data_IF_978560009118
#
_entry.id   IF_978560009118
#
_cell.length_a   1.000
_cell.length_b   1.000
_cell.length_c   1.000
_cell.angle_alpha   90.00
_cell.angle_beta   90.00
_cell.angle_gamma   90.00
#
_symmetry.space_group_name_H-M   'P 1'
#
loop_
_entity.id
_entity.type
_entity.pdbx_description
1 polymer ?
#
# COMPACT_ATOMS: atom_id res chain seq x y z
N UNK A 1 10.26 -23.20 25.15
CA UNK A 1 11.78 -23.33 24.61
C UNK A 1 12.20 -22.43 25.10
N UNK A 2 13.47 -22.36 26.07
CA UNK A 2 14.40 -21.41 26.12
C UNK A 2 14.93 -20.90 25.05
N UNK A 3 14.99 -19.43 24.98
CA UNK A 3 15.25 -18.47 24.23
C UNK A 3 16.86 -18.43 23.99
N UNK A 4 17.52 -18.63 24.65
CA UNK A 4 19.03 -18.64 24.78
C UNK A 4 18.80 -20.23 23.69
N UNK A 5 18.68 -21.10 23.68
CA UNK A 5 18.57 -22.52 22.85
C UNK A 5 18.24 -22.22 21.40
N UNK A 6 17.45 -20.96 21.14
CA UNK A 6 17.08 -20.67 19.68
C UNK A 6 17.35 -20.19 19.56
N UNK A 7 18.37 -19.08 19.84
CA UNK A 7 19.18 -18.29 19.44
C UNK A 7 20.85 -19.07 19.20
N UNK A 8 21.27 -19.89 20.09
CA UNK A 8 22.14 -20.68 19.86
C UNK A 8 22.01 -21.66 18.09
N UNK A 9 20.62 -22.47 18.10
CA UNK A 9 20.02 -22.72 16.88
C UNK A 9 20.64 -22.08 15.63
N UNK A 10 20.36 -20.37 15.60
CA UNK A 10 20.20 -19.96 14.66
C UNK A 10 21.50 -18.84 14.69
N UNK A 11 22.61 -19.47 15.32
CA UNK A 11 24.63 -19.43 15.72
C UNK A 11 24.33 -17.58 15.79
N UNK A 12 23.12 -17.26 16.67
CA UNK A 12 23.20 -15.87 17.02
C UNK A 12 23.49 -15.46 18.48
N UNK A 13 25.11 -15.33 18.73
CA UNK A 13 25.75 -15.21 20.17
C UNK A 13 26.37 -16.18 19.95
N UNK A 14 27.72 -16.35 20.47
CA UNK A 14 28.46 -17.38 21.37
C UNK A 14 28.54 -17.26 22.56
N UNK A 15 28.29 -16.53 23.66
CA UNK A 15 28.34 -16.71 24.74
C UNK A 15 27.08 -15.90 25.69
N UNK A 16 27.00 -16.50 27.23
CA UNK A 16 25.79 -16.77 27.82
C UNK A 16 25.66 -15.36 28.37
N UNK A 17 25.70 -13.95 27.41
CA UNK A 17 25.41 -12.64 27.87
C UNK A 17 24.67 -12.24 26.48
N UNK A 18 23.56 -11.05 27.01
CA UNK A 18 22.26 -10.66 26.85
C UNK A 18 22.45 -10.22 25.35
N UNK A 19 21.95 -10.70 23.95
CA UNK A 19 22.36 -10.93 22.89
C UNK A 19 20.85 -9.52 22.67
N UNK A 20 21.49 -8.07 22.15
CA UNK A 20 20.21 -7.41 22.10
C UNK A 20 18.94 -7.90 21.05
N UNK A 21 17.68 -7.09 21.23
CA UNK A 21 16.94 -7.93 20.24
C UNK A 21 16.84 -7.08 18.77
N UNK A 22 17.87 -5.75 18.78
CA UNK A 22 18.67 -5.69 17.51
C UNK A 22 19.68 -6.41 16.85
N UNK A 23 20.47 -6.38 17.23
CA UNK A 23 21.16 -7.69 17.43
C UNK A 23 20.82 -8.85 16.83
N UNK A 24 20.02 -9.50 17.28
CA UNK A 24 19.35 -10.93 16.72
C UNK A 24 18.57 -10.58 15.83
N UNK A 25 17.81 -9.41 15.45
CA UNK A 25 16.73 -9.42 14.33
C UNK A 25 17.91 -8.76 13.28
N UNK A 26 18.87 -8.43 13.80
CA UNK A 26 20.21 -7.77 12.71
C UNK A 26 20.19 -9.04 11.69
N UNK A 27 21.55 -9.69 12.74
CA UNK A 27 21.54 -11.48 12.03
C UNK A 27 20.51 -12.33 11.32
N UNK A 28 19.20 -12.24 11.91
CA UNK A 28 18.13 -12.59 11.07
C UNK A 28 18.25 -12.22 9.88
N UNK A 29 17.77 -10.84 9.16
CA UNK A 29 18.01 -10.32 8.16
C UNK A 29 18.64 -10.65 7.14
N UNK A 30 20.31 -10.26 7.81
CA UNK A 30 21.54 -10.88 7.03
C UNK A 30 21.25 -12.16 7.17
N UNK A 31 20.99 -12.90 7.68
CA UNK A 31 20.96 -14.20 7.23
C UNK A 31 20.09 -14.87 6.31
N UNK A 32 18.94 -14.35 6.16
CA UNK A 32 17.67 -14.43 6.05
C UNK A 32 17.84 -13.84 3.91
N UNK A 33 19.08 -12.55 3.75
CA UNK A 33 19.09 -12.24 2.70
C UNK A 33 20.01 -12.94 1.81
N UNK A 34 21.14 -14.00 2.21
CA UNK A 34 22.33 -14.82 1.28
C UNK A 34 21.60 -15.90 1.45
N UNK A 35 20.58 -16.27 1.69
CA UNK A 35 20.01 -17.63 1.65
C UNK A 35 19.14 -17.60 0.29
N UNK A 36 19.69 -18.74 -0.38
CA UNK A 36 19.11 -19.22 -1.90
C UNK A 36 17.94 -20.10 -1.52
N UNK A 37 18.05 -21.15 -0.54
CA UNK A 37 17.60 -22.27 -0.69
C UNK A 37 16.27 -22.09 0.26
N UNK A 38 15.41 -22.63 -0.78
CA UNK A 38 13.49 -22.26 -0.29
C UNK A 38 13.50 -22.70 1.13
N UNK A 39 13.99 -24.12 1.62
CA UNK A 39 13.82 -24.91 2.67
C UNK A 39 15.13 -24.32 3.94
N UNK A 40 15.95 -24.05 4.05
CA UNK A 40 16.57 -22.78 4.70
C UNK A 40 15.63 -21.37 4.95
N UNK A 41 15.49 -21.01 3.89
CA UNK A 41 14.56 -19.56 4.05
C UNK A 41 13.17 -20.23 4.74
N UNK A 42 12.62 -21.36 4.69
CA UNK A 42 11.38 -21.81 5.45
C UNK A 42 11.63 -21.89 6.58
N UNK A 43 13.00 -22.77 7.17
CA UNK A 43 13.41 -22.72 8.61
C UNK A 43 13.91 -21.34 9.18
N UNK A 44 14.89 -20.73 8.62
CA UNK A 44 14.71 -19.84 9.24
C UNK A 44 13.62 -18.52 10.06
N UNK A 45 12.28 -18.64 9.00
CA UNK A 45 11.18 -18.12 9.44
C UNK A 45 10.60 -18.41 10.31
N UNK A 46 10.51 -20.56 10.29
CA UNK A 46 10.13 -21.49 11.66
C UNK A 46 11.05 -20.54 12.63
N UNK A 47 11.78 -20.81 13.08
CA UNK A 47 13.29 -20.44 14.30
C UNK A 47 12.71 -18.74 14.50
N UNK A 48 12.62 -17.76 13.52
CA UNK A 48 12.03 -16.41 13.96
C UNK A 48 10.68 -16.35 14.59
N UNK A 49 9.39 -17.18 13.98
CA UNK A 49 8.35 -17.61 14.70
C UNK A 49 8.60 -18.23 15.62
N UNK A 50 8.94 -18.86 16.65
CA UNK A 50 9.62 -19.82 17.65
C UNK A 50 10.16 -18.82 18.48
N UNK A 51 11.01 -17.76 18.33
CA UNK A 51 11.73 -16.70 18.87
C UNK A 51 11.18 -15.77 19.20
N UNK A 52 9.98 -14.99 18.41
CA UNK A 52 9.21 -14.54 18.46
C UNK A 52 8.15 -14.75 19.55
N UNK A 53 7.62 -15.99 19.31
CA UNK A 53 6.41 -16.69 20.54
C UNK A 53 7.03 -17.17 21.55
N UNK A 54 8.32 -16.96 21.89
CA UNK A 54 8.50 -17.36 23.23
C UNK A 54 10.27 -16.52 23.72
N UNK A 55 10.04 -15.38 23.37
CA UNK A 55 10.63 -14.33 23.99
C UNK A 55 10.32 -13.64 24.81
N UNK A 56 10.63 -13.06 26.16
CA UNK A 56 10.04 -11.92 26.86
C UNK A 56 9.82 -10.53 25.68
N UNK A 57 8.16 -10.24 26.29
CA UNK A 57 8.25 -8.76 25.39
C UNK A 57 8.64 -7.55 25.84
N UNK A 58 9.37 -7.55 27.15
CA UNK A 58 10.51 -6.67 27.71
C UNK A 58 11.64 -6.71 26.76
N UNK A 59 11.82 -7.93 26.15
CA UNK A 59 13.01 -8.10 25.56
C UNK A 59 12.88 -8.02 24.01
N UNK A 60 11.85 -8.35 23.31
CA UNK A 60 11.42 -7.85 21.84
C UNK A 60 10.80 -6.52 21.70
N UNK A 61 10.37 -5.97 22.87
CA UNK A 61 10.33 -4.53 22.21
C UNK A 61 10.70 -3.90 23.74
N UNK A 62 11.76 -3.65 23.58
CA UNK A 62 12.60 -3.04 24.71
C UNK A 62 12.08 -1.12 24.08
N UNK A 63 12.77 -0.16 24.52
CA UNK A 63 12.64 1.40 24.48
C UNK A 63 13.11 1.10 23.02
N UNK A 64 11.37 1.15 22.07
CA UNK A 64 11.26 1.27 20.62
C UNK A 64 11.73 2.25 20.39
N UNK A 65 12.73 2.92 19.97
CA UNK A 65 13.77 3.72 19.04
C UNK A 65 13.23 3.56 17.24
N UNK A 66 13.89 4.48 16.72
CA UNK A 66 14.35 4.37 15.56
C UNK A 66 14.77 3.20 14.22
N UNK A 67 15.40 2.71 15.48
CA UNK A 67 16.50 1.92 14.33
C UNK A 67 16.11 0.58 14.85
N UNK A 68 15.43 0.04 15.81
CA UNK A 68 14.85 -0.67 16.31
C UNK A 68 13.35 -1.19 15.09
N UNK A 69 13.13 0.23 15.48
CA UNK A 69 11.20 0.21 14.23
C UNK A 69 12.12 -0.25 12.88
N UNK A 70 13.12 0.40 12.49
CA UNK A 70 13.56 0.06 11.08
C UNK A 70 14.16 -0.94 10.86
N UNK A 71 14.54 -1.75 11.84
CA UNK A 71 15.34 -3.15 11.45
C UNK A 71 13.83 -4.18 11.86
N UNK A 72 12.95 -4.05 12.50
CA UNK A 72 11.56 -4.60 12.33
C UNK A 72 10.96 -4.18 10.68
N UNK A 73 11.06 -3.07 10.01
CA UNK A 73 10.42 -2.72 9.24
C UNK A 73 11.14 -3.42 8.29
N UNK A 74 12.31 -3.42 8.20
CA UNK A 74 13.65 -3.98 7.17
C UNK A 74 13.24 -5.76 7.45
N UNK A 75 13.30 -6.78 8.37
CA UNK A 75 12.80 -7.58 8.56
C UNK A 75 11.79 -8.08 7.81
N UNK A 76 10.22 -7.48 7.95
CA UNK A 76 9.44 -8.03 7.83
C UNK A 76 9.00 -7.52 5.91
N UNK A 77 10.03 -6.73 5.42
CA UNK A 77 9.75 -6.74 3.73
C UNK A 77 10.61 -7.64 3.27
N UNK A 78 12.24 -7.94 3.93
CA UNK A 78 12.66 -9.11 3.32
C UNK A 78 11.95 -10.65 3.30
N UNK A 79 10.97 -10.97 4.35
CA UNK A 79 9.94 -11.99 4.40
C UNK A 79 8.95 -11.78 3.99
N UNK A 80 8.27 -10.67 3.21
CA UNK A 80 7.60 -10.06 2.36
C UNK A 80 7.73 -10.74 1.01
N UNK A 81 8.90 -10.10 0.62
CA UNK A 81 9.79 -10.47 -0.51
C UNK A 81 10.15 -11.77 -0.94
N UNK A 82 10.40 -12.54 -0.17
CA UNK A 82 10.71 -14.29 -0.35
C UNK A 82 9.12 -14.99 -0.94
N UNK A 83 8.38 -14.34 -0.43
CA UNK A 83 6.60 -14.76 -1.08
C UNK A 83 6.80 -13.55 -2.45
N UNK A 84 6.89 -12.90 -2.72
CA UNK A 84 6.93 -11.80 -3.72
C UNK A 84 6.28 -13.03 -4.84
N UNK A 85 5.76 -12.25 -6.20
CA UNK A 85 5.73 -13.09 -7.24
C UNK A 85 6.86 -12.67 -8.16
N UNK A 86 6.80 -13.65 -8.69
CA UNK A 86 7.94 -13.50 -10.16
C UNK A 86 7.43 -11.97 -10.79
N UNK A 87 8.76 -11.82 -11.38
CA UNK A 87 8.25 -10.52 -12.62
C UNK A 87 8.42 -11.55 -13.35
N UNK A 88 6.92 -10.63 -14.42
CA UNK A 88 6.00 -11.26 -15.96
C UNK A 88 7.05 -10.19 -16.60
N UNK A 89 7.86 -10.71 -16.99
CA UNK A 89 8.89 -9.91 -18.65
C UNK A 89 8.62 -10.41 -19.90
N UNK A 90 6.87 -11.06 -19.71
CA UNK A 90 6.47 -11.71 -21.22
C UNK A 90 5.06 -10.48 -21.19
N UNK A 91 5.30 -10.18 -22.26
CA UNK A 91 4.34 -9.76 -22.86
C UNK A 91 2.99 -9.84 -23.08
N UNK A 92 2.38 -10.89 -22.45
CA UNK A 92 1.22 -11.61 -21.79
C UNK A 92 1.15 -11.19 -20.77
N UNK A 93 1.77 -10.74 -19.78
CA UNK A 93 1.61 -10.58 -18.16
C UNK A 93 1.18 -11.19 -17.72
N UNK A 94 0.81 -12.45 -17.86
CA UNK A 94 0.57 -13.85 -17.19
C UNK A 94 2.11 -14.86 -17.11
N UNK A 95 2.02 -15.74 -16.09
CA UNK A 95 2.90 -16.66 -15.95
C UNK A 95 2.43 -18.11 -16.05
N UNK A 96 3.33 -19.07 -16.33
CA UNK A 96 2.76 -20.62 -16.73
C UNK A 96 2.69 -20.62 -14.79
N UNK A 97 1.26 -21.71 -14.93
CA UNK A 97 1.12 -22.08 -13.10
C UNK A 97 2.49 -22.58 -12.36
N UNK A 98 3.11 -23.18 -13.25
CA UNK A 98 4.52 -23.96 -12.85
C UNK A 98 5.82 -22.59 -11.57
N UNK A 99 5.69 -21.47 -12.10
CA UNK A 99 5.97 -20.41 -12.10
C UNK A 99 5.66 -19.83 -10.30
N UNK A 100 4.56 -20.13 -9.97
CA UNK A 100 4.20 -20.49 -8.82
C UNK A 100 3.96 -21.48 -7.89
N UNK A 101 4.17 -22.42 -8.35
CA UNK A 101 4.24 -23.64 -7.45
C UNK A 101 4.72 -23.59 -6.28
N UNK A 102 5.69 -23.00 -5.47
CA UNK A 102 6.23 -23.05 -4.26
C UNK A 102 5.48 -21.35 -3.20
N UNK A 103 5.06 -20.92 -4.45
CA UNK A 103 4.79 -19.35 -3.56
C UNK A 103 3.56 -19.43 -2.56
N UNK A 104 2.59 -20.24 -2.43
CA UNK A 104 1.36 -20.50 -1.32
C UNK A 104 2.15 -20.91 -0.37
N UNK A 105 3.32 -21.58 -0.34
CA UNK A 105 3.87 -22.39 0.74
C UNK A 105 4.71 -21.11 1.82
N UNK A 106 5.44 -20.18 0.61
CA UNK A 106 6.32 -19.43 0.80
C UNK A 106 5.35 -18.18 1.80
N UNK A 107 4.14 -17.82 1.24
CA UNK A 107 3.04 -16.96 1.65
C UNK A 107 2.46 -17.42 3.22
N UNK A 108 2.56 -18.95 3.05
CA UNK A 108 1.45 -19.11 4.63
C UNK A 108 3.10 -19.32 5.66
N UNK A 109 4.27 -19.28 5.29
CA UNK A 109 5.05 -19.53 6.36
C UNK A 109 5.46 -17.97 6.71
N UNK A 110 5.46 -17.29 6.01
CA UNK A 110 5.39 -15.49 5.83
C UNK A 110 4.47 -15.20 6.95
N UNK A 111 3.41 -15.79 6.47
CA UNK A 111 1.97 -15.09 7.50
C UNK A 111 1.79 -15.91 9.32
N UNK A 112 2.62 -16.71 8.95
CA UNK A 112 2.80 -17.34 10.47
C UNK A 112 3.81 -16.50 11.16
N UNK A 113 5.03 -16.56 10.34
CA UNK A 113 5.67 -15.01 11.56
C UNK A 113 5.51 -13.72 11.94
N UNK A 114 4.84 -12.98 10.72
CA UNK A 114 4.14 -11.62 10.25
C UNK A 114 2.70 -11.65 11.72
N UNK A 115 1.86 -13.31 11.66
CA UNK A 115 0.68 -13.13 12.69
C UNK A 115 1.37 -13.44 14.32
N UNK A 116 2.58 -14.27 14.37
CA UNK A 116 3.12 -14.48 16.10
C UNK A 116 3.56 -12.82 16.16
N UNK A 117 4.27 -12.34 15.12
CA UNK A 117 4.53 -10.71 15.53
C UNK A 117 3.80 -9.77 15.97
N UNK A 118 2.71 -9.50 15.27
CA UNK A 118 1.50 -8.74 15.22
C UNK A 118 0.73 -9.35 17.00
N UNK A 119 1.13 -10.65 17.25
CA UNK A 119 0.27 -11.12 18.03
C UNK A 119 1.27 -10.54 19.58
N UNK A 120 2.24 -10.52 19.25
CA UNK A 120 3.61 -9.71 20.39
C UNK A 120 3.32 -8.49 21.05
N UNK A 121 3.31 -7.78 19.31
CA UNK A 121 2.81 -6.41 19.28
C UNK A 121 1.56 -5.85 20.13
N UNK A 122 0.61 -6.56 20.00
CA UNK A 122 -0.59 -6.36 20.43
C UNK A 122 -0.77 -6.56 22.44
N UNK A 123 -0.30 -7.91 22.52
CA UNK A 123 0.02 -8.18 24.23
C UNK A 123 0.54 -7.16 24.40
N UNK A 124 1.54 -6.57 24.15
CA UNK A 124 2.47 -5.60 24.80
C UNK A 124 1.64 -4.25 24.55
N UNK A 125 0.78 -3.68 23.52
CA UNK A 125 -0.40 -2.27 23.51
C UNK A 125 -1.47 -3.03 24.72
N UNK A 126 -1.83 -3.84 24.85
CA UNK A 126 -2.29 -3.81 26.23
C UNK A 126 -1.85 -3.69 27.20
N UNK A 127 -0.32 -4.39 27.92
CA UNK A 127 0.40 -4.10 29.03
C UNK A 127 0.58 -2.87 29.31
N UNK A 128 0.81 -1.94 28.40
CA UNK A 128 1.72 -1.06 29.09
C UNK A 128 1.17 0.34 28.18
N UNK A 129 0.07 0.02 27.33
CA UNK A 129 0.00 0.90 26.12
C UNK A 129 0.52 2.06 25.28
N UNK A 130 1.86 1.26 25.15
CA UNK A 130 3.09 2.51 25.00
C UNK A 130 3.04 3.21 23.35
N UNK A 131 3.26 4.73 23.17
CA UNK A 131 2.84 4.83 21.77
C UNK A 131 4.22 4.32 21.37
N UNK A 132 5.62 4.15 21.23
CA UNK A 132 6.61 3.93 20.51
C UNK A 132 5.87 2.50 19.68
N UNK A 133 5.32 1.62 20.39
CA UNK A 133 4.59 0.46 20.20
C UNK A 133 3.71 0.72 19.21
N UNK A 134 2.36 1.50 19.44
CA UNK A 134 1.56 1.68 18.29
C UNK A 134 2.17 2.62 17.29
N UNK A 135 3.38 3.34 17.08
CA UNK A 135 4.04 3.50 16.52
C UNK A 135 4.38 2.35 15.53
N UNK A 136 5.20 1.42 16.18
CA UNK A 136 5.54 0.19 15.41
C UNK A 136 4.72 -0.55 14.48
N UNK A 137 2.95 -0.41 15.15
CA UNK A 137 1.86 -1.25 14.28
C UNK A 137 2.13 -0.92 13.32
N UNK A 138 1.82 0.55 13.19
CA UNK A 138 1.13 1.33 12.29
C UNK A 138 2.53 1.49 11.29
N UNK A 139 3.97 0.87 11.62
CA UNK A 139 5.01 1.40 10.83
C UNK A 139 4.87 -0.37 10.10
N UNK A 140 4.26 -1.14 10.17
CA UNK A 140 4.23 -2.13 9.80
C UNK A 140 2.62 -2.62 8.85
N UNK A 141 1.98 -1.93 9.39
CA UNK A 141 0.55 -1.99 8.40
C UNK A 141 0.62 -2.25 7.02
N UNK A 142 1.23 -1.33 6.76
CA UNK A 142 1.22 -0.95 4.94
C UNK A 142 1.69 -2.24 4.29
N UNK A 143 2.71 -2.82 4.77
CA UNK A 143 3.60 -4.00 4.45
C UNK A 143 2.81 -5.17 4.87
N UNK A 144 1.54 -5.02 5.78
CA UNK A 144 0.97 -6.72 5.85
C UNK A 144 0.02 -6.59 5.11
N UNK A 145 -0.98 -5.25 4.77
CA UNK A 145 -2.15 -4.80 3.79
C UNK A 145 -1.37 -5.45 2.82
N UNK A 146 -0.51 -5.26 1.63
CA UNK A 146 0.11 -5.26 0.19
C UNK A 146 0.10 -6.43 0.21
N UNK A 147 0.71 -7.19 1.19
CA UNK A 147 1.15 -9.00 1.29
C UNK A 147 -0.36 -9.62 1.15
N UNK A 148 -0.99 -9.19 2.32
CA UNK A 148 -2.24 -10.34 2.80
C UNK A 148 -2.96 -10.07 1.33
N UNK A 149 -3.63 -8.93 0.58
CA UNK A 149 -4.03 -8.45 -0.33
C UNK A 149 -3.74 -9.37 -1.62
N UNK A 150 -1.99 -9.52 -1.82
CA UNK A 150 -1.98 -9.70 -3.18
C UNK A 150 -1.86 -11.59 -2.89
N UNK A 151 -1.94 -11.79 -1.73
CA UNK A 151 -2.51 -13.77 -1.61
C UNK A 151 -4.01 -13.95 -0.86
N UNK A 152 -4.96 -12.97 -1.03
CA UNK A 152 -6.05 -12.85 -0.86
C UNK A 152 -7.35 -13.57 -1.61
N UNK A 153 -7.11 -13.65 -2.64
CA UNK A 153 -7.88 -13.61 -4.00
C UNK A 153 -7.71 -15.09 -4.47
N UNK A 154 -8.27 -16.03 -4.72
CA UNK A 154 -8.12 -17.15 -6.00
C UNK A 154 -7.09 -16.85 -7.24
N UNK A 155 -6.24 -17.07 -6.85
CA UNK A 155 -5.28 -16.72 -8.10
C UNK A 155 -4.47 -17.63 -7.99
N UNK A 156 -3.65 -17.96 -9.55
CA UNK A 156 -2.71 -19.66 -9.61
C UNK A 156 -1.57 -19.61 -8.54
N UNK A 157 -0.96 -18.66 -8.04
CA UNK A 157 -0.46 -18.25 -6.90
C UNK A 157 -0.97 -18.62 -5.70
N UNK A 158 -1.99 -19.02 -5.39
CA UNK A 158 -2.82 -19.16 -3.83
C UNK A 158 -3.45 -20.18 -3.81
N UNK A 159 -3.03 -20.50 -2.79
CA UNK A 159 -3.98 -22.08 -1.97
C UNK A 159 -4.98 -21.52 -1.13
N UNK A 160 -5.86 -22.38 -0.81
CA UNK A 160 -7.18 -22.45 0.74
C UNK A 160 -6.29 -22.09 1.74
N UNK A 161 -5.45 -22.43 2.16
CA UNK A 161 -4.65 -22.35 3.23
C UNK A 161 -3.93 -20.87 3.50
N UNK A 162 -3.26 -20.95 1.97
CA UNK A 162 -2.44 -19.59 1.91
C UNK A 162 -3.66 -18.25 2.17
N UNK A 163 -4.33 -18.38 1.62
CA UNK A 163 -5.81 -17.44 1.79
C UNK A 163 -6.31 -17.23 2.75
N UNK A 164 -6.43 -18.29 3.79
CA UNK A 164 -6.60 -17.77 5.05
C UNK A 164 -5.68 -17.54 5.64
N UNK A 165 -4.41 -17.65 6.04
CA UNK A 165 -3.41 -16.69 6.39
C UNK A 165 -3.62 -15.52 5.97
N UNK A 166 -3.66 -15.22 4.84
CA UNK A 166 -3.32 -13.34 4.41
C UNK A 166 -4.66 -13.03 4.87
N UNK A 167 -5.97 -13.60 5.51
CA UNK A 167 -6.98 -13.23 5.85
C UNK A 167 -6.84 -12.73 6.79
N UNK A 168 -6.25 -13.73 7.88
CA UNK A 168 -5.56 -13.66 9.51
C UNK A 168 -4.82 -12.53 9.27
N UNK A 169 -4.00 -12.10 8.56
CA UNK A 169 -2.73 -11.44 8.78
C UNK A 169 -3.44 -9.93 8.67
N UNK A 170 -4.65 -9.54 7.47
CA UNK A 170 -5.64 -8.78 6.87
C UNK A 170 -6.07 -8.30 8.46
N UNK A 171 -6.64 -9.01 9.33
CA UNK A 171 -7.34 -8.76 10.31
C UNK A 171 -6.43 -8.30 11.42
N UNK A 172 -5.70 -9.48 11.39
CA UNK A 172 -4.27 -8.40 12.47
C UNK A 172 -4.13 -7.14 12.25
N UNK A 173 -3.42 -6.50 11.13
CA UNK A 173 -3.21 -5.10 10.87
C UNK A 173 -4.57 -4.22 11.12
N UNK A 174 -5.26 -4.58 10.99
CA UNK A 174 -6.60 -3.86 11.38
C UNK A 174 -6.48 -3.68 12.54
N UNK A 175 -6.57 -4.64 13.98
CA UNK A 175 -6.63 -4.78 15.15
C UNK A 175 -4.95 -3.74 15.36
N UNK A 176 -3.87 -4.41 14.81
CA UNK A 176 -2.46 -3.51 15.24
C UNK A 176 -2.96 -1.62 15.36
N UNK A 177 -3.32 -0.90 14.27
CA UNK A 177 -4.03 0.22 14.09
C UNK A 177 -4.97 0.42 14.99
N UNK A 178 -5.42 -0.23 15.58
CA UNK A 178 -7.08 0.01 16.65
C UNK A 178 -8.14 0.40 15.72
N UNK A 179 -8.38 0.24 14.13
CA UNK A 179 -9.17 0.23 13.36
C UNK A 179 -9.96 -1.07 13.63
N UNK A 180 -11.05 -0.76 13.10
CA UNK A 180 -12.32 -1.88 13.22
C UNK A 180 -12.97 -2.06 11.90
N UNK A 181 -12.02 -1.99 10.85
CA UNK A 181 -12.66 -2.36 9.88
C UNK A 181 -10.93 -2.14 8.35
N UNK A 182 -11.06 -2.72 7.64
CA UNK A 182 -10.19 -2.23 6.46
C UNK A 182 -10.03 -1.11 5.83
N UNK A 183 -11.51 -0.66 5.35
CA UNK A 183 -11.97 0.48 5.15
C UNK A 183 -11.14 1.85 5.93
N UNK A 184 -11.44 1.58 7.59
CA UNK A 184 -10.92 2.75 8.30
C UNK A 184 -9.31 2.79 8.30
N UNK A 185 -8.81 1.31 8.45
CA UNK A 185 -7.61 1.45 8.09
C UNK A 185 -6.81 1.66 6.98
N UNK A 186 -7.42 1.64 5.75
CA UNK A 186 -7.18 2.40 4.66
C UNK A 186 -6.96 3.82 5.24
N UNK A 187 -8.16 4.36 4.72
CA UNK A 187 -8.59 6.10 5.00
C UNK A 187 -8.50 6.78 6.38
N UNK A 188 -8.49 6.27 7.38
CA UNK A 188 -8.32 6.49 8.68
C UNK A 188 -9.15 6.94 9.28
N UNK A 189 -9.18 7.35 10.58
CA UNK A 189 -10.35 8.28 11.68
C UNK A 189 -10.61 9.37 11.34
N UNK A 190 -11.65 9.73 11.10
CA UNK A 190 -12.24 11.24 11.42
C UNK A 190 -11.77 11.71 12.28
N UNK A 191 -11.88 11.36 13.45
CA UNK A 191 -11.79 11.98 14.82
C UNK A 191 -10.73 12.02 15.71
N UNK A 192 -9.38 11.45 15.26
CA UNK A 192 -8.42 11.14 16.18
C UNK A 192 -6.97 11.08 15.07
N UNK A 193 -6.87 12.59 13.98
CA UNK A 193 -5.87 12.64 13.57
C UNK A 193 -4.92 11.46 12.96
N UNK A 194 -5.43 10.23 13.08
CA UNK A 194 -5.00 8.73 12.74
C UNK A 194 -5.35 9.15 10.89
N UNK A 195 -3.87 9.09 10.60
CA UNK A 195 -3.88 9.15 9.02
C UNK A 195 -4.01 7.50 8.84
N UNK A 196 -4.81 7.13 7.61
CA UNK A 196 -4.50 5.69 6.80
C UNK A 196 -3.85 5.32 6.33
N UNK A 197 -3.64 4.23 6.12
CA UNK A 197 -2.42 3.12 5.13
C UNK A 197 -2.09 3.93 3.96
N UNK A 198 -3.42 4.02 3.69
CA UNK A 198 -3.83 4.26 1.40
C UNK A 198 -2.38 4.74 0.93
N UNK A 199 -1.77 6.10 1.85
CA UNK A 199 -0.77 6.99 1.20
C UNK A 199 0.22 5.92 1.22
N UNK A 200 1.26 5.81 2.24
CA UNK A 200 1.97 4.34 2.23
C UNK A 200 1.85 3.69 1.47
N UNK A 201 1.06 2.97 1.11
CA UNK A 201 0.23 1.55 0.02
C UNK A 201 1.09 1.74 -0.95
N UNK A 202 0.20 3.54 -1.38
CA UNK A 202 0.05 3.93 -3.08
C UNK A 202 1.72 3.91 -2.96
N UNK A 203 2.52 4.79 -2.25
CA UNK A 203 3.91 4.98 -1.89
C UNK A 203 4.76 4.18 -2.39
N UNK A 204 3.80 3.09 -1.85
CA UNK A 204 4.98 1.63 -1.73
C UNK A 204 4.77 0.81 -3.21
N UNK A 205 3.53 1.02 -4.04
CA UNK A 205 3.03 0.85 -5.07
C UNK A 205 3.45 1.40 -6.39
N UNK A 206 3.16 2.67 -5.93
CA UNK A 206 3.92 3.86 -6.71
C UNK A 206 5.11 3.14 -8.41
N UNK A 207 6.40 2.71 -7.47
CA UNK A 207 7.34 2.79 -8.31
C UNK A 207 6.76 1.18 -9.40
N UNK A 208 6.01 -0.01 -8.68
CA UNK A 208 5.30 -1.03 -9.79
C UNK A 208 4.69 -0.08 -10.73
N UNK A 209 3.79 0.39 -10.13
CA UNK A 209 3.20 0.70 -11.48
C UNK A 209 4.09 1.43 -12.33
N UNK A 210 5.05 2.65 -12.38
CA UNK A 210 5.90 2.62 -13.39
C UNK A 210 6.45 1.84 -13.75
N UNK A 211 6.57 0.93 -13.41
CA UNK A 211 7.76 -0.03 -13.89
C UNK A 211 6.95 -1.09 -14.89
N UNK A 212 5.69 -1.08 -14.90
CA UNK A 212 4.55 -2.02 -15.78
C UNK A 212 4.77 -1.36 -17.19
N UNK A 213 5.28 0.24 -16.71
CA UNK A 213 4.93 1.01 -18.91
C UNK A 213 3.42 0.79 -19.11
N UNK A 214 3.61 -0.04 -20.56
CA UNK A 214 2.40 -0.13 -21.15
C UNK A 214 2.06 -1.03 -20.85
N UNK A 215 2.44 -2.12 -20.19
CA UNK A 215 1.45 -3.29 -19.52
C UNK A 215 0.80 -2.79 -18.50
N UNK A 216 0.11 -1.89 -18.27
CA UNK A 216 -0.81 -1.56 -17.28
C UNK A 216 -1.75 -1.40 -18.28
N UNK A 217 -2.08 -1.14 -19.85
CA UNK A 217 -2.93 -1.40 -19.96
C UNK A 217 -4.16 -2.44 -20.24
N UNK A 218 -3.74 -3.71 -19.88
CA UNK A 218 -4.26 -4.77 -19.34
C UNK A 218 -5.09 -4.60 -18.10
N UNK A 219 -5.09 -3.72 -17.00
CA UNK A 219 -5.46 -3.03 -15.54
C UNK A 219 -6.53 -2.13 -15.74
N UNK A 220 -6.05 -0.98 -16.73
CA UNK A 220 -6.95 0.07 -16.81
C UNK A 220 -8.49 -0.43 -17.04
N UNK A 221 -9.01 -1.01 -16.86
CA UNK A 221 -10.72 -1.80 -16.52
C UNK A 221 -10.81 -1.58 -15.51
N UNK A 222 -10.01 -2.30 -14.52
CA UNK A 222 -10.19 -2.60 -12.91
C UNK A 222 -9.68 -1.60 -12.10
N UNK A 223 -9.00 -0.51 -12.80
CA UNK A 223 -7.88 0.66 -12.39
C UNK A 223 -8.90 1.58 -12.54
N UNK A 224 -9.83 1.81 -13.27
CA UNK A 224 -10.42 2.62 -13.99
C UNK A 224 -11.67 2.93 -12.79
N UNK A 225 -12.06 1.59 -12.49
CA UNK A 225 -13.16 1.54 -11.38
C UNK A 225 -12.96 2.00 -9.77
N UNK A 226 -11.58 1.49 -9.57
CA UNK A 226 -10.45 1.49 -8.36
C UNK A 226 -10.63 3.44 -8.79
N UNK A 227 -10.50 3.57 -9.50
CA UNK A 227 -10.27 5.33 -9.29
C UNK A 227 -10.93 5.96 -9.20
N UNK A 228 -12.24 5.55 -9.91
CA UNK A 228 -13.79 6.90 -9.71
C UNK A 228 -13.82 6.33 -8.12
N UNK A 229 -13.95 5.10 -7.77
CA UNK A 229 -14.88 4.34 -6.63
C UNK A 229 -14.17 5.65 -5.16
N UNK A 230 -12.88 5.49 -5.31
CA UNK A 230 -11.74 6.36 -4.77
C UNK A 230 -12.09 7.64 -4.86
N UNK A 231 -12.64 8.31 -5.85
CA UNK A 231 -13.09 9.89 -5.88
C UNK A 231 -13.93 9.83 -5.56
N UNK A 232 -14.68 9.07 -5.34
CA UNK A 232 -16.46 9.40 -4.71
C UNK A 232 -16.09 9.45 -3.40
N UNK A 233 -15.46 8.10 -2.88
CA UNK A 233 -15.54 8.53 -1.34
C UNK A 233 -14.35 9.20 -0.65
N UNK A 234 -14.89 10.05 0.43
CA UNK A 234 -14.04 11.03 0.92
C UNK A 234 -13.59 10.26 2.05
N UNK A 235 -12.48 10.93 2.48
CA UNK A 235 -11.14 10.26 3.23
C UNK A 235 -10.98 11.32 4.15
N UNK A 236 -11.99 12.36 4.53
CA UNK A 236 -12.14 13.49 5.52
C UNK A 236 -11.49 13.07 7.15
N UNK A 237 -10.67 14.25 7.22
CA UNK A 237 -10.59 15.88 6.98
C UNK A 237 -9.50 15.98 6.21
N UNK A 238 -8.41 15.13 5.87
CA UNK A 238 -7.11 15.40 4.96
C UNK A 238 -7.29 14.88 3.55
N UNK A 239 -7.96 14.30 3.34
CA UNK A 239 -8.50 13.77 1.74
C UNK A 239 -7.33 13.11 1.44
N UNK A 240 -6.17 12.29 1.93
CA UNK A 240 -5.26 11.71 1.34
C UNK A 240 -5.38 10.52 0.16
N UNK A 241 -6.51 9.79 0.91
CA UNK A 241 -6.93 8.96 -0.28
C UNK A 241 -6.96 9.67 -1.90
N UNK A 242 -8.08 10.46 -1.63
CA UNK A 242 -8.43 11.18 -2.69
C UNK A 242 -6.99 12.23 -3.45
N UNK A 243 -6.67 12.62 -2.74
CA UNK A 243 -5.21 13.16 -2.82
C UNK A 243 -4.17 12.09 -4.12
N UNK A 244 -4.03 10.85 -3.23
CA UNK A 244 -2.92 9.92 -3.61
C UNK A 244 -3.59 9.12 -5.10
N UNK A 245 -4.93 9.01 -5.27
CA UNK A 245 -5.78 8.71 -6.12
C UNK A 245 -5.57 9.23 -7.41
N UNK A 246 -5.54 10.81 -7.04
CA UNK A 246 -5.13 11.87 -8.12
C UNK A 246 -3.90 11.51 -8.83
N UNK A 247 -2.85 11.47 -8.08
CA UNK A 247 -1.72 11.38 -8.29
C UNK A 247 -1.68 10.05 -8.65
N UNK A 248 -1.61 9.38 -8.71
CA UNK A 248 -2.14 7.95 -9.40
C UNK A 248 -2.45 7.84 -10.76
N UNK A 249 -3.85 8.44 -10.94
CA UNK A 249 -4.07 8.75 -12.40
C UNK A 249 -3.88 9.51 -13.33
N UNK A 250 -3.10 10.50 -12.70
CA UNK A 250 -2.01 11.55 -13.23
C UNK A 250 -1.15 10.89 -13.81
N UNK A 251 -0.14 9.89 -13.30
CA UNK A 251 0.76 8.85 -13.77
C UNK A 251 0.10 7.60 -14.95
N UNK A 252 -0.97 6.78 -14.00
CA UNK A 252 -1.74 6.09 -15.29
C UNK A 252 -2.34 6.96 -16.53
N UNK A 253 -2.48 8.01 -16.67
CA UNK A 253 -2.43 8.73 -18.08
C UNK A 253 -1.46 8.62 -19.03
N UNK A 254 -0.23 9.27 -18.24
CA UNK A 254 0.73 9.53 -18.36
C UNK A 254 1.45 7.91 -19.48
N UNK A 255 1.54 6.91 -18.54
CA UNK A 255 2.13 5.94 -18.83
C UNK A 255 1.01 5.03 -20.22
N UNK A 256 -0.19 5.29 -19.79
CA UNK A 256 -0.75 4.34 -20.57
C UNK A 256 -1.50 5.14 -22.04
N UNK A 257 -1.15 6.10 -22.37
CA UNK A 257 -1.42 7.15 -23.01
C UNK A 257 -0.44 6.06 -24.81
N UNK A 258 -1.49 5.59 -25.54
CA UNK A 258 -2.93 5.92 -25.91
C UNK A 258 -4.03 5.82 -25.78
N UNK A 259 -4.10 4.66 -24.70
CA UNK A 259 -4.84 3.58 -24.64
C UNK A 259 -6.24 4.11 -23.73
N UNK A 260 -5.66 5.20 -23.34
CA UNK A 260 -7.31 5.97 -22.34
C UNK A 260 -8.10 6.56 -22.51
N UNK A 261 -8.01 6.62 -24.42
CA UNK A 261 -9.07 7.27 -25.49
C UNK A 261 -10.47 6.97 -24.93
N UNK A 262 -10.77 5.52 -24.72
CA UNK A 262 -12.12 4.69 -24.35
C UNK A 262 -12.39 5.06 -22.84
N UNK A 263 -11.79 5.72 -22.46
CA UNK A 263 -12.23 5.83 -20.41
C UNK A 263 -12.50 6.65 -20.44
N UNK A 264 -12.17 8.25 -21.27
CA UNK A 264 -12.04 9.57 -20.90
C UNK A 264 -13.62 10.06 -20.49
N UNK A 265 -14.65 9.32 -21.20
CA UNK A 265 -15.96 10.25 -20.71
C UNK A 265 -16.20 9.67 -19.59
N UNK A 266 -15.89 8.34 -19.13
CA UNK A 266 -16.28 8.40 -17.45
C UNK A 266 -14.88 9.08 -16.61
N UNK A 267 -13.78 9.10 -16.66
CA UNK A 267 -12.92 9.76 -15.94
C UNK A 267 -13.16 11.17 -16.02
N UNK A 268 -13.12 12.20 -16.85
CA UNK A 268 -13.62 13.43 -17.02
C UNK A 268 -14.99 13.52 -16.34
N UNK A 269 -16.28 12.94 -16.12
CA UNK A 269 -17.57 12.78 -15.52
C UNK A 269 -17.24 12.78 -14.06
N UNK A 270 -16.65 11.90 -13.38
CA UNK A 270 -16.50 11.72 -12.50
C UNK A 270 -15.11 12.84 -11.70
N UNK A 271 -14.21 12.88 -12.37
CA UNK A 271 -13.14 14.46 -12.22
C UNK A 271 -14.26 15.91 -12.21
N UNK A 272 -14.87 16.24 -13.23
CA UNK A 272 -16.06 17.18 -12.89
C UNK A 272 -16.69 16.90 -12.21
N UNK A 273 -17.57 15.85 -11.87
CA UNK A 273 -18.41 15.49 -10.96
C UNK A 273 -17.43 16.03 -8.77
N UNK A 274 -16.51 14.98 -8.84
CA UNK A 274 -15.53 15.20 -8.38
C UNK A 274 -14.80 17.22 -7.40
N UNK A 275 -15.24 17.87 -8.58
CA UNK A 275 -14.62 19.28 -8.88
C UNK A 275 -16.00 20.25 -8.26
N UNK A 276 -17.17 19.45 -8.19
CA UNK A 276 -18.51 20.06 -8.06
C UNK A 276 -18.81 19.88 -6.58
N UNK A 277 -18.29 18.83 -6.27
CA UNK A 277 -19.13 17.65 -4.63
C UNK A 277 -17.45 18.88 -3.94
N UNK A 278 -16.17 18.53 -3.89
CA UNK A 278 -15.38 19.50 -3.45
C UNK A 278 -15.65 21.37 -3.22
N UNK A 279 -15.96 21.91 -4.48
CA UNK A 279 -16.52 22.82 -4.44
C UNK A 279 -18.03 23.35 -3.44
N UNK A 280 -18.47 22.49 -3.33
CA UNK A 280 -19.57 22.35 -2.29
C UNK A 280 -19.59 22.33 -0.52
N UNK A 281 -18.68 21.17 -0.75
CA UNK A 281 -18.00 21.05 0.62
C UNK A 281 -17.33 21.99 1.20
N UNK A 282 -17.34 21.81 2.60
CA UNK A 282 -16.88 22.97 3.80
C UNK A 282 -15.26 22.62 4.63
N UNK A 283 -14.58 22.31 3.42
CA UNK A 283 -13.22 21.98 3.60
C UNK A 283 -12.65 23.13 4.23
N UNK A 284 -10.99 22.92 5.02
CA UNK A 284 -10.43 24.00 4.54
C UNK A 284 -9.83 24.59 3.56
N UNK A 285 -9.60 25.87 3.53
CA UNK A 285 -9.68 26.57 1.81
C UNK A 285 -8.27 25.48 1.59
N UNK A 286 -6.90 25.83 1.86
CA UNK A 286 -5.69 25.37 1.28
C UNK A 286 -6.15 23.76 0.81
N UNK A 287 -6.51 23.07 1.45
CA UNK A 287 -6.84 21.74 1.38
C UNK A 287 -8.03 21.26 0.06
N UNK A 288 -8.89 22.56 0.15
CA UNK A 288 -10.10 22.72 -1.25
C UNK A 288 -9.37 23.12 -2.08
N UNK A 289 -7.84 24.09 -2.33
CA UNK A 289 -7.31 24.60 -3.27
C UNK A 289 -6.46 23.40 -3.88
N UNK A 290 -5.88 22.72 -3.27
CA UNK A 290 -5.09 21.42 -3.45
C UNK A 290 -6.05 20.12 -4.08
N UNK A 291 -6.53 19.62 -3.21
CA UNK A 291 -7.62 18.91 -4.30
C UNK A 291 -7.97 19.41 -5.59
N UNK A 292 -8.87 20.15 -5.66
CA UNK A 292 -8.88 21.02 -6.73
C UNK A 292 -7.56 21.28 -8.00
N UNK A 293 -7.06 21.91 -7.46
CA UNK A 293 -5.87 21.39 -8.57
C UNK A 293 -5.14 20.28 -9.01
N UNK A 294 -5.17 19.41 -8.33
CA UNK A 294 -4.52 18.20 -8.69
C UNK A 294 -5.84 17.51 -9.88
N UNK A 295 -7.06 17.40 -9.12
CA UNK A 295 -8.29 17.04 -10.31
C UNK A 295 -7.81 17.98 -11.35
N UNK A 296 -7.84 18.92 -11.68
CA UNK A 296 -7.05 20.28 -12.86
C UNK A 296 -6.32 19.25 -13.47
N UNK A 297 -5.21 18.84 -12.69
CA UNK A 297 -3.95 18.43 -13.55
C UNK A 297 -4.62 17.02 -13.98
N UNK A 298 -5.24 16.33 -13.52
CA UNK A 298 -5.84 15.06 -14.58
C UNK A 298 -6.62 15.79 -15.68
N UNK A 299 -7.33 16.53 -15.51
CA UNK A 299 -8.20 16.94 -16.63
C UNK A 299 -7.26 18.05 -17.76
N UNK A 300 -6.39 18.52 -17.33
CA UNK A 300 -5.16 18.57 -18.62
C UNK A 300 -4.73 17.64 -19.05
N UNK A 301 -3.93 16.88 -18.19
CA UNK A 301 -3.21 15.51 -18.68
C UNK A 301 -3.92 14.62 -19.93
N UNK A 302 -5.31 14.75 -19.61
CA UNK A 302 -6.52 13.93 -19.85
C UNK A 302 -6.68 14.84 -21.38
N UNK A 303 -6.94 16.14 -21.19
CA UNK A 303 -7.25 16.84 -22.53
C UNK A 303 -5.85 16.79 -23.88
N UNK A 304 -4.72 17.09 -22.88
CA UNK A 304 -3.45 16.57 -23.79
C UNK A 304 -3.23 15.39 -24.81
N UNK A 305 -4.10 14.32 -23.86
CA UNK A 305 -3.92 13.16 -24.40
C UNK A 305 -5.00 12.85 -25.69
N UNK A 306 -5.98 13.88 -25.54
CA UNK A 306 -7.19 14.04 -26.86
C UNK A 306 -7.08 14.91 -27.67
N UNK A 307 -5.84 15.00 -27.80
CA UNK A 307 -5.13 16.40 -28.41
C UNK A 307 -6.21 17.70 -28.55
N UNK A 308 -6.71 17.92 -27.86
CA UNK A 308 -7.59 18.86 -27.23
C UNK A 308 -9.68 18.70 -27.80
N UNK A 309 -9.87 17.31 -27.67
CA UNK A 309 -11.17 17.17 -27.94
C UNK A 309 -11.87 17.43 -26.29
N UNK A 310 -10.93 17.08 -25.41
CA UNK A 310 -12.03 17.83 -24.33
C UNK A 310 -12.15 19.74 -24.22
N UNK A 311 -10.89 20.06 -24.42
CA UNK A 311 -11.58 21.83 -24.54
C UNK A 311 -13.05 22.01 -25.64
N UNK A 312 -12.93 21.29 -26.32
CA UNK A 312 -14.21 21.57 -27.06
C UNK A 312 -15.45 21.03 -26.42
N UNK A 313 -15.66 20.12 -25.96
CA UNK A 313 -16.83 19.71 -25.09
C UNK A 313 -16.93 20.39 -23.86
N UNK A 314 -15.81 20.97 -23.21
CA UNK A 314 -15.62 21.60 -22.16
C UNK A 314 -16.43 23.03 -22.01
N UNK A 315 -15.59 23.64 -22.87
CA UNK A 315 -16.18 25.05 -23.82
C UNK A 315 -18.35 25.28 -23.85
N UNK A 316 -18.58 23.74 -24.05
CA UNK A 316 -20.46 24.00 -24.22
C UNK A 316 -20.52 24.16 -23.16
N UNK A 317 -20.11 23.92 -22.08
CA UNK A 317 -20.52 24.04 -20.44
C UNK A 317 -21.34 25.30 -19.83
N UNK A 318 -22.44 25.48 -19.84
CA UNK A 318 -23.25 26.30 -19.27
C UNK A 318 -22.70 27.27 -18.01
N UNK A 319 -22.13 28.27 -18.10
CA UNK A 319 -21.34 28.75 -16.68
C UNK A 319 -22.66 29.33 -15.69
N UNK A 320 -23.99 28.91 -16.32
CA UNK A 320 -24.52 29.31 -14.79
C UNK A 320 -24.93 28.54 -14.12
N UNK A 321 -24.67 26.82 -14.36
CA UNK A 321 -24.93 25.74 -14.07
C UNK A 321 -23.61 25.34 -13.18
N UNK A 322 -22.46 25.78 -12.89
CA UNK A 322 -21.67 25.49 -12.41
C UNK A 322 -20.71 26.40 -11.23
N UNK A 323 -20.37 25.83 -10.11
CA UNK A 323 -20.04 26.28 -8.70
C UNK A 323 -18.66 27.91 -9.63
N UNK A 324 -18.40 29.03 -9.39
CA UNK A 324 -17.27 30.11 -9.88
C UNK A 324 -15.81 28.93 -9.94
N UNK A 325 -15.30 28.36 -8.52
CA UNK A 325 -14.18 27.36 -8.77
C UNK A 325 -14.15 26.67 -9.55
N UNK A 326 -15.54 26.16 -9.95
CA UNK A 326 -15.10 24.80 -10.80
C UNK A 326 -15.11 25.35 -12.55
N UNK A 327 -15.92 26.54 -12.39
CA UNK A 327 -15.64 27.25 -13.74
C UNK A 327 -13.84 27.68 -14.08
N UNK A 328 -13.66 27.99 -12.89
CA UNK A 328 -12.14 28.59 -13.04
C UNK A 328 -11.22 27.69 -13.43
N UNK A 329 -11.27 26.35 -12.87
CA UNK A 329 -10.57 25.06 -13.04
C UNK A 329 -10.94 24.71 -14.68
N UNK A 330 -12.28 24.50 -15.31
CA UNK A 330 -12.59 24.34 -16.21
C UNK A 330 -11.70 25.13 -17.54
N UNK A 331 -11.96 26.84 -17.16
CA UNK A 331 -11.19 28.19 -17.71
C UNK A 331 -9.55 27.44 -17.99
N UNK A 332 -9.11 26.87 -17.22
CA UNK A 332 -8.02 26.32 -17.28
C UNK A 332 -7.38 25.38 -18.15
N UNK A 333 -8.70 24.65 -18.44
CA UNK A 333 -8.34 23.33 -19.10
C UNK A 333 -8.48 24.05 -20.36
N UNK A 334 -9.20 25.13 -20.69
CA UNK A 334 -9.76 25.49 -22.00
C UNK A 334 -9.16 26.54 -22.62
N UNK A 335 -8.48 26.66 -21.89
CA UNK A 335 -7.11 28.09 -22.31
C UNK A 335 -5.59 26.79 -21.94
N UNK A 336 -5.49 25.95 -22.05
CA UNK A 336 -4.27 25.22 -22.16
C UNK A 336 -3.81 25.02 -23.55
N UNK A 337 -2.43 25.60 -23.59
CA UNK A 337 -2.01 24.99 -25.35
C UNK A 337 -1.31 23.49 -25.30
N UNK A 338 -2.11 23.22 -26.74
CA UNK A 338 -2.16 21.72 -26.97
C UNK A 338 -0.47 21.13 -27.08
N UNK A 339 0.64 21.92 -26.82
CA UNK A 339 1.88 21.87 -26.86
C UNK A 339 2.78 21.37 -25.15
N UNK A 340 2.20 20.79 -24.82
CA UNK A 340 3.16 20.23 -23.15
C UNK A 340 3.79 19.05 -23.96
N UNK A 341 5.01 18.77 -23.76
CA UNK A 341 6.08 17.35 -23.89
C UNK A 341 5.35 16.53 -22.56
N UNK A 342 4.87 15.20 -23.14
CA UNK A 342 4.82 14.05 -22.37
C UNK A 342 6.27 13.76 -21.91
#
# INVERSE_FOLDING_TARGET
MDVAHILQKMKIGDTVGSCSVLAALSHIHKQFEVEDSHENCARILENTAELLANAPLSWLFPEVNIDIRGQYLGLVKSFTRYAALPVCDTDSGTLPAKNYEDIPAKAQAVCTVLLVLSLQIQKTLEDQNSPAIRSLGRTLAPTYCIFSITHLQEQPWTSAASRKRARELLTSAVELTGNRSVQELLSGKIDDDQKGVLGPVLDTLKPELTKMGIVIIRHLKKLERVIVEYLEVSDAPEEKCRLSILDALQKTIQIAWPCMEKRMGLLTQSLLRFLVDISSDSFPTQLKEHLMTEASHCLLLLNHCLKGKLQTLLREVDSSCVPDPVLMCIQKVTAAPLSISC
#
